data_IF_134660372085
#
_entry.id   IF_134660372085
#
_cell.length_a   1.000
_cell.length_b   1.000
_cell.length_c   1.000
_cell.angle_alpha   90.00
_cell.angle_beta   90.00
_cell.angle_gamma   90.00
#
_symmetry.space_group_name_H-M   'P 1'
#
loop_
_entity.id
_entity.type
_entity.pdbx_description
1 polymer ?
#
# COMPACT_ATOMS: atom_id res chain seq x y z
N UNK A 1 -38.69 23.17 -68.69
CA UNK A 1 -38.76 22.41 -67.46
C UNK A 1 -38.39 21.34 -66.98
N UNK A 2 -36.64 21.09 -67.22
CA UNK A 2 -36.26 20.38 -66.79
C UNK A 2 -35.08 20.27 -65.82
N UNK A 3 -35.15 21.68 -65.16
CA UNK A 3 -33.96 22.03 -64.47
C UNK A 3 -34.33 21.98 -62.85
N UNK A 4 -35.32 22.59 -62.58
CA UNK A 4 -36.12 22.21 -61.28
C UNK A 4 -36.01 21.25 -60.45
N UNK A 5 -36.53 19.67 -61.35
CA UNK A 5 -36.62 18.39 -60.23
C UNK A 5 -35.11 17.82 -59.84
N UNK A 6 -33.84 18.29 -60.76
CA UNK A 6 -32.45 18.07 -60.46
C UNK A 6 -32.12 18.52 -58.89
N UNK A 7 -32.35 19.65 -58.17
CA UNK A 7 -31.99 20.24 -57.21
C UNK A 7 -32.85 19.46 -55.68
N UNK A 8 -33.66 18.95 -56.24
CA UNK A 8 -34.56 18.71 -54.75
C UNK A 8 -33.87 16.91 -54.69
N UNK A 9 -33.56 16.49 -55.76
CA UNK A 9 -33.29 15.26 -55.46
C UNK A 9 -31.77 15.33 -55.23
N UNK A 10 -30.91 16.09 -55.45
CA UNK A 10 -29.34 16.66 -54.93
C UNK A 10 -29.06 16.76 -53.57
N UNK A 11 -30.79 17.50 -52.84
CA UNK A 11 -30.51 18.03 -51.83
C UNK A 11 -31.13 16.79 -50.90
N UNK A 12 -31.63 16.08 -51.14
CA UNK A 12 -32.28 14.73 -50.64
C UNK A 12 -31.09 13.85 -50.25
N UNK A 13 -29.95 13.84 -51.05
CA UNK A 13 -29.03 12.75 -51.11
C UNK A 13 -28.44 13.34 -50.07
N UNK A 14 -27.66 14.83 -50.30
CA UNK A 14 -26.86 14.92 -48.94
C UNK A 14 -27.00 15.04 -47.92
N UNK A 15 -28.43 15.04 -47.62
CA UNK A 15 -29.64 14.50 -46.59
C UNK A 15 -29.11 13.45 -45.40
N UNK A 16 -28.68 12.19 -47.23
CA UNK A 16 -28.91 11.10 -46.57
C UNK A 16 -28.01 10.31 -46.16
N UNK A 17 -26.46 11.01 -46.64
CA UNK A 17 -25.22 10.79 -46.57
C UNK A 17 -24.91 11.40 -45.09
N UNK A 18 -25.57 12.77 -45.10
CA UNK A 18 -25.36 13.58 -43.59
C UNK A 18 -25.99 12.49 -42.46
N UNK A 19 -27.15 12.04 -42.42
CA UNK A 19 -27.69 11.01 -41.37
C UNK A 19 -27.22 9.97 -41.30
N UNK A 20 -26.31 9.10 -42.53
CA UNK A 20 -25.69 8.21 -42.43
C UNK A 20 -24.18 8.18 -41.83
N UNK A 21 -23.38 9.44 -41.98
CA UNK A 21 -22.33 10.11 -41.54
C UNK A 21 -22.64 9.99 -40.29
N UNK A 22 -23.75 10.42 -39.66
CA UNK A 22 -24.13 11.12 -38.54
C UNK A 22 -24.21 9.59 -37.83
N UNK A 23 -24.74 8.41 -37.53
CA UNK A 23 -25.02 7.19 -37.50
C UNK A 23 -23.60 6.70 -37.15
N UNK A 24 -23.12 6.52 -38.02
CA UNK A 24 -21.80 6.40 -38.52
C UNK A 24 -20.60 6.76 -37.19
N UNK A 25 -20.45 8.07 -37.29
CA UNK A 25 -19.52 8.66 -36.66
C UNK A 25 -20.19 8.05 -34.85
N UNK A 26 -21.48 8.14 -34.54
CA UNK A 26 -21.96 7.79 -33.02
C UNK A 26 -21.32 6.56 -33.29
N UNK A 27 -21.59 5.60 -33.90
CA UNK A 27 -21.27 4.34 -33.45
C UNK A 27 -19.51 4.18 -34.00
N UNK A 28 -18.99 5.19 -33.74
CA UNK A 28 -17.63 4.98 -33.86
C UNK A 28 -17.12 5.23 -32.73
N UNK A 29 -17.89 6.73 -32.21
CA UNK A 29 -17.58 7.27 -30.93
C UNK A 29 -17.93 6.38 -29.78
N UNK A 30 -18.70 5.40 -29.59
CA UNK A 30 -19.35 4.82 -28.87
C UNK A 30 -18.63 3.35 -28.62
N UNK A 31 -18.30 2.75 -29.78
CA UNK A 31 -17.03 1.54 -29.86
C UNK A 31 -15.88 2.02 -29.19
N UNK A 32 -15.49 3.43 -29.43
CA UNK A 32 -13.84 3.92 -29.49
C UNK A 32 -14.13 3.82 -27.93
N UNK A 33 -14.97 5.17 -27.45
CA UNK A 33 -15.69 4.70 -25.91
C UNK A 33 -15.28 3.77 -24.72
N UNK A 34 -16.01 2.68 -25.67
CA UNK A 34 -16.22 1.71 -24.82
C UNK A 34 -15.30 0.70 -24.71
N UNK A 35 -14.07 0.85 -25.89
CA UNK A 35 -12.88 0.27 -25.62
C UNK A 35 -11.78 0.95 -24.75
N UNK A 36 -12.06 2.11 -24.66
CA UNK A 36 -11.02 2.82 -23.82
C UNK A 36 -11.52 2.40 -22.82
N UNK A 37 -12.71 2.44 -22.22
CA UNK A 37 -13.21 2.07 -20.79
C UNK A 37 -12.74 0.46 -20.17
N UNK A 38 -12.96 -0.06 -21.41
CA UNK A 38 -12.53 -1.88 -20.85
C UNK A 38 -10.65 -1.74 -21.34
N UNK A 39 -10.35 -1.13 -21.80
CA UNK A 39 -8.67 -0.82 -22.07
C UNK A 39 -8.11 -0.24 -20.56
N UNK A 40 -8.62 0.55 -19.93
CA UNK A 40 -8.38 1.15 -18.33
C UNK A 40 -9.02 0.52 -17.54
N UNK A 41 -10.34 -0.80 -17.43
CA UNK A 41 -10.17 -1.35 -16.82
C UNK A 41 -9.16 -2.40 -16.81
N UNK A 42 -8.63 -3.36 -17.28
CA UNK A 42 -7.86 -4.04 -17.74
C UNK A 42 -6.79 -3.67 -17.13
N UNK A 43 -6.55 -2.50 -17.51
CA UNK A 43 -5.17 -1.95 -17.63
C UNK A 43 -5.19 -1.74 -15.20
N UNK A 44 -5.66 -1.17 -15.12
CA UNK A 44 -6.27 -0.78 -13.51
C UNK A 44 -5.94 -2.43 -12.80
N UNK A 45 -6.65 -3.38 -13.03
CA UNK A 45 -6.89 -4.68 -13.08
C UNK A 45 -5.41 -5.51 -12.83
N UNK A 46 -4.89 -5.69 -13.79
CA UNK A 46 -3.31 -5.59 -13.95
C UNK A 46 -2.31 -5.31 -12.70
N UNK A 47 -2.16 -3.68 -13.46
CA UNK A 47 -1.50 -2.80 -12.24
C UNK A 47 -1.67 -3.48 -10.18
N UNK A 48 -3.28 -2.79 -9.86
CA UNK A 48 -3.65 -3.27 -8.72
C UNK A 48 -3.48 -4.90 -8.23
N UNK A 49 -3.47 -5.72 -9.11
CA UNK A 49 -3.05 -7.40 -8.88
C UNK A 49 -1.89 -7.70 -8.99
N UNK A 50 -0.40 -7.09 -9.80
CA UNK A 50 0.96 -6.89 -9.37
C UNK A 50 1.15 -5.99 -8.07
N UNK A 51 0.52 -5.15 -7.90
CA UNK A 51 0.66 -4.13 -6.49
C UNK A 51 0.51 -4.60 -4.96
N UNK A 52 -0.88 -5.67 -5.28
CA UNK A 52 -1.29 -6.54 -4.34
C UNK A 52 -0.12 -7.31 -3.97
N UNK A 53 -0.29 -8.20 -5.01
CA UNK A 53 0.99 -9.32 -4.70
C UNK A 53 1.98 -8.84 -4.42
N UNK A 54 2.91 -8.01 -4.55
CA UNK A 54 4.42 -7.47 -4.79
C UNK A 54 3.74 -6.78 -3.04
N UNK A 55 3.37 -5.91 -2.46
CA UNK A 55 2.94 -5.47 -1.33
C UNK A 55 2.94 -6.70 -0.07
N UNK A 56 1.85 -7.24 -0.41
CA UNK A 56 1.88 -8.77 -0.02
C UNK A 56 2.94 -9.12 0.49
N UNK A 57 3.85 -9.74 -0.52
CA UNK A 57 4.67 -10.49 -0.38
C UNK A 57 5.95 -9.52 0.57
N UNK A 58 6.27 -8.26 0.41
CA UNK A 58 6.47 -7.10 1.22
C UNK A 58 6.27 -7.28 2.71
N UNK A 59 5.28 -6.85 2.98
CA UNK A 59 4.75 -6.85 4.38
C UNK A 59 4.67 -8.44 4.53
N UNK A 60 4.76 -9.68 4.25
CA UNK A 60 5.03 -11.16 4.94
C UNK A 60 6.89 -11.23 5.12
N UNK A 61 7.41 -10.64 3.81
CA UNK A 61 9.08 -10.73 4.36
C UNK A 61 9.31 -9.72 5.79
N UNK A 62 8.83 -8.91 5.78
CA UNK A 62 8.96 -7.58 6.91
C UNK A 62 8.73 -7.93 8.48
N UNK A 63 7.59 -9.26 8.12
CA UNK A 63 6.85 -9.98 9.30
C UNK A 63 7.69 -10.81 9.61
N UNK A 64 8.15 -11.67 8.93
CA UNK A 64 9.31 -12.60 8.88
C UNK A 64 10.32 -12.56 9.28
N UNK A 65 10.94 -11.21 8.94
CA UNK A 65 12.27 -11.05 9.57
C UNK A 65 12.06 -10.69 11.17
N UNK A 66 11.21 -9.69 11.54
CA UNK A 66 9.93 -9.22 12.88
C UNK A 66 9.99 -10.42 13.71
N UNK A 67 9.58 -11.76 13.27
CA UNK A 67 9.08 -12.88 14.23
C UNK A 67 10.04 -13.70 14.58
N UNK A 68 11.61 -13.76 13.36
CA UNK A 68 12.54 -14.34 13.50
C UNK A 68 13.18 -13.82 14.91
N UNK A 69 13.30 -11.96 14.74
CA UNK A 69 14.40 -11.72 15.57
C UNK A 69 13.09 -11.75 17.05
N UNK A 70 12.09 -11.92 17.20
CA UNK A 70 11.53 -12.12 18.66
C UNK A 70 11.79 -13.87 18.62
N UNK A 71 11.22 -14.50 18.36
CA UNK A 71 11.32 -15.83 18.77
C UNK A 71 13.01 -16.15 18.93
N UNK A 72 14.06 -15.31 18.70
CA UNK A 72 15.74 -15.73 19.10
C UNK A 72 15.81 -14.95 20.34
N UNK A 73 15.19 -13.68 20.51
CA UNK A 73 14.49 -13.50 22.23
C UNK A 73 13.80 -13.95 23.39
N UNK A 74 12.91 -14.94 22.75
CA UNK A 74 12.51 -16.03 23.47
C UNK A 74 13.10 -16.85 23.38
N UNK A 75 14.17 -17.55 22.78
CA UNK A 75 14.97 -18.87 22.75
C UNK A 75 15.66 -17.96 24.44
N UNK A 76 16.58 -16.92 24.01
CA UNK A 76 17.65 -16.64 24.80
C UNK A 76 16.67 -15.99 26.41
N UNK A 77 16.05 -15.28 26.62
CA UNK A 77 15.16 -15.54 27.64
C UNK A 77 15.17 -16.91 28.86
N UNK A 78 14.38 -18.11 27.51
CA UNK A 78 13.77 -19.03 28.61
C UNK A 78 15.40 -19.81 28.17
N UNK A 79 16.57 -19.91 27.98
CA UNK A 79 17.96 -20.62 28.22
C UNK A 79 18.07 -19.32 29.80
N UNK A 80 17.95 -18.41 29.59
CA UNK A 80 19.02 -17.42 30.98
C UNK A 80 17.33 -18.22 31.93
N UNK A 81 16.63 -17.92 31.82
CA UNK A 81 15.48 -18.51 32.79
C UNK A 81 15.57 -20.19 33.47
N UNK A 82 16.36 -20.97 33.41
CA UNK A 82 16.58 -22.13 33.31
C UNK A 82 18.05 -22.69 33.80
N UNK A 83 18.79 -21.24 33.49
CA UNK A 83 20.20 -21.33 34.48
C UNK A 83 20.05 -21.04 35.92
N UNK A 84 20.42 -22.29 36.37
CA UNK A 84 20.39 -22.14 37.92
C UNK A 84 21.75 -21.35 38.71
N UNK A 85 22.29 -21.50 37.20
CA UNK A 85 23.86 -20.83 38.14
C UNK A 85 23.91 -19.56 37.95
N UNK A 86 23.13 -18.99 36.98
CA UNK A 86 23.30 -17.84 36.42
C UNK A 86 22.96 -16.21 37.65
N UNK A 87 24.09 -15.74 37.87
CA UNK A 87 23.52 -14.78 39.10
C UNK A 87 23.51 -13.37 38.61
N UNK A 88 21.61 -13.36 39.12
CA UNK A 88 20.66 -12.13 38.53
C UNK A 88 21.22 -10.88 39.32
N UNK A 89 22.13 -10.52 40.29
CA UNK A 89 22.41 -9.52 40.59
C UNK A 89 23.90 -9.61 40.59
N UNK A 90 24.51 -9.81 39.66
CA UNK A 90 26.05 -9.22 38.82
C UNK A 90 25.15 -8.74 37.55
N UNK A 91 25.68 -7.37 37.08
CA UNK A 91 25.79 -7.04 35.61
C UNK A 91 26.95 -7.21 34.77
N UNK A 92 27.95 -7.89 35.96
CA UNK A 92 28.88 -8.63 34.96
C UNK A 92 28.68 -10.30 34.50
N UNK A 93 28.18 -10.80 34.73
CA UNK A 93 27.46 -11.99 34.84
C UNK A 93 26.28 -11.89 33.75
N UNK A 94 25.37 -10.90 33.94
CA UNK A 94 24.50 -10.62 32.56
C UNK A 94 25.16 -9.80 31.64
N UNK A 95 26.07 -9.06 32.12
CA UNK A 95 26.49 -8.66 30.68
C UNK A 95 27.59 -10.15 29.65
N UNK A 96 28.69 -10.71 30.08
CA UNK A 96 28.73 -12.07 29.34
C UNK A 96 27.93 -13.47 29.09
N UNK A 97 26.58 -12.88 29.66
CA UNK A 97 25.11 -13.83 29.03
C UNK A 97 24.69 -13.53 27.86
N UNK A 98 25.00 -11.97 27.65
CA UNK A 98 24.00 -10.88 27.14
C UNK A 98 25.06 -11.43 25.25
N UNK A 99 26.60 -11.33 25.67
CA UNK A 99 27.38 -11.13 24.68
C UNK A 99 27.54 -12.38 24.47
N UNK A 100 27.47 -13.55 24.74
CA UNK A 100 27.12 -14.98 24.59
C UNK A 100 25.90 -15.35 23.78
N UNK A 101 24.57 -14.96 24.04
CA UNK A 101 23.59 -15.11 23.63
C UNK A 101 23.13 -13.99 22.45
N UNK A 102 24.22 -13.41 22.33
CA UNK A 102 24.13 -11.94 20.93
C UNK A 102 22.77 -11.13 21.17
N UNK A 103 22.29 -10.59 22.51
CA UNK A 103 21.58 -9.91 22.89
C UNK A 103 22.64 -8.60 22.95
N UNK A 104 21.37 -6.83 23.18
CA UNK A 104 21.84 -6.07 23.11
C UNK A 104 22.22 -5.74 24.77
N UNK A 105 21.16 -6.30 25.92
CA UNK A 105 21.00 -6.40 27.07
C UNK A 105 20.10 -7.60 27.33
N UNK A 106 20.56 -7.49 29.19
CA UNK A 106 19.31 -8.35 29.85
C UNK A 106 18.59 -7.59 31.15
N UNK A 107 17.92 -7.40 31.19
CA UNK A 107 17.10 -7.16 32.77
C UNK A 107 16.63 -7.76 33.58
N UNK A 108 16.99 -7.60 34.57
CA UNK A 108 16.22 -8.06 35.81
C UNK A 108 15.34 -7.61 36.55
N UNK A 109 13.79 -7.78 36.83
CA UNK A 109 12.86 -7.16 37.13
C UNK A 109 12.08 -7.43 38.27
N UNK A 110 11.79 -7.25 39.31
CA UNK A 110 10.67 -7.67 40.32
C UNK A 110 9.66 -7.75 39.71
N UNK A 111 8.84 -8.37 40.59
CA UNK A 111 7.48 -8.90 39.87
C UNK A 111 6.65 -7.54 39.77
N UNK A 112 6.78 -6.34 40.01
CA UNK A 112 6.29 -5.09 39.92
C UNK A 112 6.31 -4.38 39.18
N UNK A 113 7.51 -5.18 38.24
CA UNK A 113 8.05 -4.22 37.45
C UNK A 113 9.90 -3.11 37.68
N UNK A 114 9.61 -3.24 39.03
CA UNK A 114 10.91 -2.54 39.38
C UNK A 114 12.26 -2.73 38.66
N UNK A 115 13.23 -2.18 38.38
CA UNK A 115 14.24 -2.12 37.81
C UNK A 115 14.85 -3.13 38.91
N UNK A 116 15.74 -4.35 38.96
CA UNK A 116 16.58 -4.59 40.09
C UNK A 116 18.22 -4.80 39.48
N UNK A 117 18.47 -5.82 38.07
CA UNK A 117 19.59 -5.33 38.23
C UNK A 117 19.58 -5.88 36.12
N UNK A 118 20.60 -4.84 35.91
CA UNK A 118 20.77 -4.89 33.83
C UNK A 118 22.28 -5.05 33.61
N UNK A 119 22.23 -5.80 32.26
CA UNK A 119 23.67 -5.47 31.54
C UNK A 119 23.88 -3.99 31.16
N UNK A 120 25.00 -3.69 31.00
CA UNK A 120 25.78 -2.42 30.87
C UNK A 120 26.70 -2.27 29.56
N UNK A 121 26.59 -3.32 29.08
CA UNK A 121 27.58 -3.19 27.83
C UNK A 121 27.38 -2.06 26.56
N UNK A 122 26.31 -2.09 26.24
CA UNK A 122 26.04 -1.51 25.03
C UNK A 122 25.31 -0.53 24.28
N UNK A 123 25.43 0.40 25.81
CA UNK A 123 25.30 1.73 25.95
C UNK A 123 22.89 1.77 25.88
N UNK A 124 22.46 1.13 25.66
CA UNK A 124 21.21 1.16 25.91
C UNK A 124 20.71 0.33 27.10
N UNK A 125 20.17 0.55 27.79
CA UNK A 125 18.90 0.11 28.90
C UNK A 125 17.77 0.04 28.96
N UNK A 126 17.20 -0.53 30.14
CA UNK A 126 16.15 -0.60 29.78
C UNK A 126 15.12 0.90 30.66
N UNK A 127 15.99 1.81 30.76
CA UNK A 127 15.23 2.99 30.77
C UNK A 127 14.57 3.61 29.52
N UNK A 128 15.03 3.37 28.65
CA UNK A 128 14.78 3.48 26.80
C UNK A 128 13.85 3.42 26.58
N UNK A 129 13.60 2.12 26.61
CA UNK A 129 12.21 1.42 26.23
C UNK A 129 10.76 1.02 27.23
N UNK A 130 11.58 0.74 28.35
CA UNK A 130 10.73 0.51 29.85
C UNK A 130 9.40 0.62 30.00
N UNK A 131 9.34 2.40 29.84
CA UNK A 131 8.20 3.48 30.11
C UNK A 131 6.66 2.82 29.08
N UNK A 132 7.14 2.51 28.38
CA UNK A 132 6.69 1.51 26.59
C UNK A 132 6.14 -0.14 27.01
N UNK A 133 6.57 -0.55 28.31
CA UNK A 133 6.58 -1.89 28.87
C UNK A 133 5.49 -2.13 29.88
N UNK A 134 5.43 -0.41 30.51
CA UNK A 134 4.56 -0.65 32.26
C UNK A 134 3.02 -0.95 32.18
N UNK A 135 2.52 -0.72 30.97
CA UNK A 135 1.07 -0.96 30.80
C UNK A 135 0.91 -1.82 29.76
N UNK A 136 1.76 -2.81 30.11
CA UNK A 136 1.92 -4.16 28.38
C UNK A 136 1.60 -5.00 29.90
N UNK A 137 1.21 -6.64 29.17
CA UNK A 137 1.32 -7.64 29.73
C UNK A 137 2.84 -8.38 30.30
N UNK A 138 3.45 -7.65 30.10
CA UNK A 138 4.90 -8.23 30.34
C UNK A 138 4.96 -8.66 31.90
N UNK A 139 4.61 -7.81 32.78
CA UNK A 139 4.36 -8.44 34.21
C UNK A 139 3.46 -9.48 34.35
N UNK A 140 2.64 -9.83 33.67
CA UNK A 140 1.33 -10.82 33.57
C UNK A 140 2.56 -12.32 33.30
N UNK A 141 3.83 -12.32 32.68
CA UNK A 141 4.44 -13.23 32.77
C UNK A 141 4.79 -14.26 34.15
N UNK A 142 4.99 -13.23 35.43
CA UNK A 142 5.04 -13.71 36.82
C UNK A 142 4.17 -14.64 37.35
N UNK A 143 2.66 -14.16 37.15
CA UNK A 143 1.53 -14.76 37.61
C UNK A 143 1.74 -16.06 36.17
N UNK A 144 2.30 -16.40 35.00
CA UNK A 144 2.05 -17.28 34.26
C UNK A 144 3.73 -17.72 34.24
N UNK A 145 4.26 -18.71 34.80
CA UNK A 145 5.63 -18.95 34.53
C UNK A 145 5.90 -19.75 33.29
N UNK A 146 4.86 -20.75 32.92
CA UNK A 146 5.41 -21.02 31.69
C UNK A 146 5.24 -19.91 29.87
N UNK A 147 4.82 -18.97 30.19
CA UNK A 147 4.47 -18.05 29.03
C UNK A 147 5.75 -17.46 29.39
N UNK A 148 5.94 -16.72 27.79
CA UNK A 148 7.25 -15.64 27.36
C UNK A 148 6.02 -14.59 26.55
N UNK A 149 6.65 -13.46 27.46
CA UNK A 149 5.65 -12.40 26.48
C UNK A 149 6.81 -11.73 25.88
N UNK A 150 6.34 -11.91 24.30
CA UNK A 150 7.39 -10.86 23.43
C UNK A 150 6.44 -9.69 22.48
N UNK A 151 7.40 -8.87 22.40
CA UNK A 151 7.31 -7.50 21.78
C UNK A 151 8.40 -6.79 20.91
N UNK A 152 8.01 -6.22 19.98
CA UNK A 152 8.65 -5.00 19.15
C UNK A 152 8.39 -3.66 19.73
N UNK A 153 9.38 -2.87 20.39
CA UNK A 153 8.70 -1.45 21.00
C UNK A 153 9.47 -0.95 19.65
N UNK A 154 8.82 -0.03 18.97
CA UNK A 154 9.47 1.04 18.31
C UNK A 154 9.67 2.52 19.36
N UNK A 155 10.80 3.20 18.94
CA UNK A 155 11.44 3.78 19.51
C UNK A 155 11.22 5.43 18.68
N UNK A 156 10.96 6.51 18.96
CA UNK A 156 10.79 7.63 18.93
C UNK A 156 12.22 8.12 17.35
N UNK A 157 13.30 7.80 17.84
CA UNK A 157 14.43 7.83 16.52
C UNK A 157 14.15 6.28 15.40
N UNK A 158 13.23 5.83 15.37
CA UNK A 158 12.59 4.89 14.22
C UNK A 158 13.65 3.72 14.65
N UNK A 159 14.47 4.00 15.16
CA UNK A 159 14.92 2.63 16.28
C UNK A 159 13.80 1.42 16.47
N UNK A 160 14.29 0.26 16.82
CA UNK A 160 13.17 -0.91 17.18
C UNK A 160 14.41 -1.77 18.57
N UNK A 161 13.51 -2.34 19.23
CA UNK A 161 13.69 -2.84 20.40
C UNK A 161 12.89 -4.26 20.28
N UNK A 162 13.11 -5.29 19.95
CA UNK A 162 12.84 -6.72 20.70
C UNK A 162 12.94 -7.44 21.54
N UNK A 163 11.83 -7.75 22.33
CA UNK A 163 11.60 -8.08 23.81
C UNK A 163 11.18 -9.01 24.06
N UNK A 164 11.88 -9.93 24.83
CA UNK A 164 11.57 -11.03 25.22
C UNK A 164 11.60 -11.25 26.97
N UNK A 165 10.43 -11.57 27.38
CA UNK A 165 9.95 -11.64 28.99
C UNK A 165 10.19 -12.78 29.41
N UNK A 166 10.39 -13.83 30.85
CA UNK A 166 9.84 -15.17 31.42
C UNK A 166 10.21 -15.29 32.57
N UNK A 167 9.53 -15.66 33.15
CA UNK A 167 9.75 -15.78 34.99
C UNK A 167 11.16 -16.36 34.83
N UNK A 168 12.48 -16.09 35.52
CA UNK A 168 13.01 -16.94 36.35
C UNK A 168 12.86 -18.52 37.39
N UNK A 169 12.56 -18.99 37.13
CA UNK A 169 12.30 -20.92 37.67
C UNK A 169 12.54 -20.79 38.98
N UNK A 170 13.83 -20.20 39.50
CA UNK A 170 14.77 -20.61 40.75
C UNK A 170 14.26 -19.29 41.64
N UNK A 171 14.03 -17.71 40.89
CA UNK A 171 14.06 -16.47 41.96
C UNK A 171 12.72 -16.12 41.43
N UNK A 172 12.04 -15.72 42.46
CA UNK A 172 10.84 -14.63 41.95
C UNK A 172 11.31 -12.99 40.96
N UNK A 173 11.56 -13.47 40.18
CA UNK A 173 12.17 -11.86 39.67
C UNK A 173 11.38 -12.68 37.83
N UNK A 174 11.60 -11.57 37.23
CA UNK A 174 11.02 -11.56 35.61
C UNK A 174 12.48 -11.30 35.05
N UNK A 175 12.97 -12.06 34.48
CA UNK A 175 13.75 -12.16 33.52
C UNK A 175 13.28 -11.02 32.00
N UNK A 176 14.06 -10.28 31.57
CA UNK A 176 13.78 -9.29 30.29
C UNK A 176 14.81 -9.72 29.39
N UNK A 177 15.17 -10.17 28.25
CA UNK A 177 16.45 -10.05 27.27
C UNK A 177 15.54 -9.31 25.90
N UNK A 178 17.01 -8.55 25.81
CA UNK A 178 16.50 -7.37 24.51
C UNK A 178 17.75 -7.72 23.45
N UNK A 179 17.06 -6.97 22.29
CA UNK A 179 17.74 -7.04 21.37
C UNK A 179 17.30 -5.43 20.36
N UNK A 180 18.48 -4.68 20.52
CA UNK A 180 18.10 -3.27 19.39
C UNK A 180 18.85 -3.53 18.48
N UNK A 181 17.77 -2.57 16.93
CA UNK A 181 18.22 -2.70 16.04
C UNK A 181 18.15 -0.81 15.63
N UNK A 182 19.22 -0.24 15.30
CA UNK A 182 19.72 1.01 14.64
C UNK A 182 18.36 1.24 13.40
N UNK A 183 17.76 2.06 13.20
CA UNK A 183 17.05 2.85 12.51
C UNK A 183 17.43 2.64 10.94
N UNK A 184 18.39 2.84 10.56
CA UNK A 184 18.86 2.96 9.49
C UNK A 184 19.45 1.17 9.28
N UNK A 185 19.85 0.34 9.93
CA UNK A 185 19.36 -1.10 9.81
C UNK A 185 18.30 -1.39 9.30
N UNK A 186 16.97 -1.04 10.24
CA UNK A 186 15.65 -1.52 9.55
C UNK A 186 15.51 -0.92 8.40
N UNK A 187 16.26 0.42 8.34
CA UNK A 187 15.40 1.13 7.00
C UNK A 187 16.36 0.12 5.66
N UNK A 188 17.14 -0.11 5.86
CA UNK A 188 18.05 -0.83 4.83
C UNK A 188 17.83 -2.42 4.72
N UNK A 189 16.96 -3.41 5.50
CA UNK A 189 16.22 -4.71 5.46
C UNK A 189 15.26 -4.80 5.01
N UNK A 190 14.48 -3.80 5.54
CA UNK A 190 13.08 -3.83 5.38
C UNK A 190 12.56 -3.57 3.97
N UNK A 191 11.96 -4.19 3.71
CA UNK A 191 10.96 -3.82 1.65
C UNK A 191 10.05 -3.11 1.67
N UNK A 192 10.37 -1.76 0.80
CA UNK A 192 9.62 -0.49 1.20
C UNK A 192 8.24 -0.33 0.37
N UNK A 193 7.32 -0.43 0.71
CA UNK A 193 6.28 -0.54 -0.20
C UNK A 193 6.14 0.55 -1.18
N UNK A 194 6.89 1.90 -0.88
CA UNK A 194 7.06 2.84 -1.86
C UNK A 194 7.26 2.18 -3.46
N UNK A 195 8.15 1.34 -3.18
CA UNK A 195 9.44 0.77 -4.28
C UNK A 195 8.73 0.21 -5.24
N UNK A 196 7.46 -0.50 -4.70
CA UNK A 196 6.33 -1.09 -5.37
C UNK A 196 6.05 -0.19 -6.11
N UNK A 197 5.30 0.87 -6.26
CA UNK A 197 4.86 2.22 -6.91
C UNK A 197 5.73 2.95 -7.80
N UNK A 198 6.92 2.55 -7.82
CA UNK A 198 8.27 3.73 -8.25
C UNK A 198 8.10 3.12 -9.63
N UNK A 199 8.37 4.06 -10.64
CA UNK A 199 7.93 3.45 -12.15
C UNK A 199 7.06 3.76 -13.01
N UNK A 200 6.02 3.55 -12.22
CA UNK A 200 4.69 3.89 -12.62
C UNK A 200 4.31 5.50 -12.91
N UNK A 201 4.11 5.94 -13.68
CA UNK A 201 4.00 7.48 -14.47
C UNK A 201 2.29 8.09 -14.49
N UNK A 202 2.07 8.63 -13.31
CA UNK A 202 0.36 9.53 -13.67
C UNK A 202 0.24 9.41 -15.00
N UNK A 203 1.08 9.83 -16.03
CA UNK A 203 0.42 9.42 -17.18
C UNK A 203 0.01 8.66 -17.95
N UNK A 204 0.26 7.53 -17.79
CA UNK A 204 0.17 6.11 -18.20
C UNK A 204 -0.53 5.30 -17.42
N UNK A 205 -0.59 5.48 -16.06
CA UNK A 205 -1.02 4.29 -15.21
C UNK A 205 -1.94 5.30 -14.29
N UNK A 206 -2.45 6.56 -14.57
CA UNK A 206 -3.12 7.29 -13.65
C UNK A 206 -2.40 7.47 -12.26
N UNK A 207 -3.09 7.88 -11.14
CA UNK A 207 -2.77 8.20 -10.14
C UNK A 207 -2.67 6.91 -9.11
N UNK A 208 -1.76 6.34 -8.77
CA UNK A 208 -1.61 5.00 -7.49
C UNK A 208 -1.26 5.76 -6.35
N UNK A 209 -2.01 5.04 -5.36
CA UNK A 209 -1.60 4.53 -3.45
C UNK A 209 -2.07 3.59 -3.20
N UNK A 210 -1.14 3.60 -2.19
CA UNK A 210 -1.76 2.27 -1.22
C UNK A 210 -1.94 3.22 0.42
N UNK A 211 -3.09 2.50 1.16
CA UNK A 211 -3.72 3.39 2.20
C UNK A 211 -3.81 2.32 3.45
N UNK A 212 -3.27 2.35 4.73
CA UNK A 212 -2.85 2.02 5.63
C UNK A 212 -3.72 2.98 6.58
N UNK A 213 -4.52 2.20 7.42
CA UNK A 213 -5.25 2.63 8.35
C UNK A 213 -5.56 4.47 8.10
N UNK A 214 -6.17 4.41 7.03
CA UNK A 214 -6.62 5.52 6.46
C UNK A 214 -5.55 6.81 6.02
N UNK A 215 -4.20 6.31 6.03
CA UNK A 215 -3.60 7.42 5.66
C UNK A 215 -2.28 6.69 4.34
N UNK A 216 -2.26 7.68 3.40
CA UNK A 216 -1.86 6.93 2.39
C UNK A 216 -0.15 6.86 2.29
N UNK A 217 0.08 5.84 2.36
CA UNK A 217 1.97 4.90 2.77
C UNK A 217 2.93 5.10 1.74
N UNK A 218 2.17 5.21 0.40
CA UNK A 218 3.18 4.63 -0.56
C UNK A 218 2.24 5.37 -1.89
N UNK A 219 2.79 5.93 -3.24
CA UNK A 219 2.03 6.76 -4.45
C UNK A 219 2.89 7.32 -5.15
N UNK A 220 2.68 6.63 -6.25
CA UNK A 220 3.41 7.32 -7.55
C UNK A 220 3.17 9.06 -7.25
N UNK A 221 2.31 9.57 -6.77
CA UNK A 221 2.77 11.17 -6.70
C UNK A 221 3.45 11.45 -5.16
N UNK A 222 4.41 11.42 -4.87
CA UNK A 222 4.67 11.96 -3.52
C UNK A 222 4.32 12.40 -2.52
N UNK A 223 3.57 14.26 -3.63
CA UNK A 223 2.49 14.70 -2.55
C UNK A 223 1.57 14.32 -1.52
N UNK A 224 0.98 13.07 -2.25
CA UNK A 224 0.00 12.20 -1.54
C UNK A 224 0.38 11.48 -0.21
N UNK A 225 1.72 11.43 -0.03
CA UNK A 225 2.40 10.66 0.83
C UNK A 225 1.83 10.95 2.40
N UNK A 226 1.20 10.43 3.37
CA UNK A 226 1.11 10.92 4.47
C UNK A 226 -0.15 11.00 4.46
N UNK A 227 -1.09 12.13 3.70
CA UNK A 227 -1.99 12.55 4.06
C UNK A 227 -3.32 11.35 3.88
N UNK A 228 -4.26 11.90 5.00
CA UNK A 228 -5.71 10.93 4.53
C UNK A 228 -6.55 10.89 3.87
N UNK A 229 -6.60 9.35 3.40
CA UNK A 229 -6.96 9.06 1.82
C UNK A 229 -8.89 9.57 2.07
N UNK A 230 -9.35 9.65 2.87
CA UNK A 230 -10.96 10.74 2.90
C UNK A 230 -10.58 11.74 2.39
N UNK A 231 -9.33 12.81 2.71
CA UNK A 231 -9.63 14.38 2.34
C UNK A 231 -9.22 14.27 0.55
N UNK A 232 -9.15 12.56 -0.31
CA UNK A 232 -9.29 12.24 -1.55
C UNK A 232 -10.55 12.52 -2.21
N UNK A 233 -11.09 13.50 -2.71
CA UNK A 233 -12.56 13.08 -2.99
C UNK A 233 -12.75 11.91 -4.19
N UNK A 234 -11.89 11.42 -5.40
CA UNK A 234 -11.91 10.44 -6.31
C UNK A 234 -12.18 8.86 -5.09
N UNK A 235 -11.36 9.07 -4.26
CA UNK A 235 -11.23 7.75 -2.80
C UNK A 235 -12.73 8.17 -2.38
N UNK A 236 -12.99 8.60 -1.44
CA UNK A 236 -14.21 8.90 -1.56
C UNK A 236 -15.51 8.49 -2.10
N UNK A 237 -15.40 8.74 -3.29
CA UNK A 237 -16.41 8.58 -3.91
C UNK A 237 -16.22 6.87 -4.62
N UNK A 238 -14.75 6.44 -5.11
CA UNK A 238 -14.84 5.33 -5.18
C UNK A 238 -15.18 4.10 -3.89
N UNK A 239 -15.13 4.51 -3.21
CA UNK A 239 -15.48 3.72 -1.39
C UNK A 239 -16.50 3.89 -1.69
N UNK A 240 -17.45 4.91 -1.26
CA UNK A 240 -19.06 5.09 -1.48
C UNK A 240 -19.34 3.85 -3.12
N UNK A 241 -19.29 3.70 -3.75
CA UNK A 241 -19.64 3.35 -4.79
C UNK A 241 -19.51 1.44 -4.18
N UNK A 242 -18.75 0.83 -3.60
CA UNK A 242 -18.92 -0.30 -2.61
C UNK A 242 -18.23 -1.61 -3.59
N UNK A 243 -18.10 -1.50 -4.80
CA UNK A 243 -17.76 -2.58 -5.17
C UNK A 243 -16.05 -2.33 -5.24
N UNK A 244 -15.48 -3.67 -4.94
CA UNK A 244 -14.04 -3.71 -4.84
C UNK A 244 -13.72 -4.01 -6.57
N UNK A 245 -12.58 -4.11 -6.81
CA UNK A 245 -12.07 -4.76 -8.32
C UNK A 245 -13.24 -4.15 -9.68
N UNK A 246 -13.90 -3.32 -9.75
CA UNK A 246 -14.71 -2.90 -10.38
C UNK A 246 -14.21 -1.37 -11.03
N UNK A 247 -14.37 -0.81 -12.40
CA UNK A 247 -14.30 0.05 -12.51
C UNK A 247 -15.31 1.10 -12.13
N UNK A 248 -15.19 2.32 -11.71
CA UNK A 248 -16.29 3.01 -10.83
C UNK A 248 -16.29 4.71 -11.98
N UNK A 249 -16.83 5.01 -12.10
CA UNK A 249 -17.14 6.64 -12.63
C UNK A 249 -17.45 7.26 -11.53
N UNK A 250 -16.91 8.28 -11.08
CA UNK A 250 -16.74 9.44 -10.29
C UNK A 250 -17.11 10.52 -10.25
N UNK A 251 -17.92 11.22 -10.19
CA UNK A 251 -18.38 12.65 -10.31
C UNK A 251 -18.13 13.64 -9.12
N UNK A 252 -16.99 14.31 -9.06
CA UNK A 252 -16.85 15.36 -8.26
C UNK A 252 -17.63 16.75 -8.59
N UNK A 253 -18.68 17.10 -7.17
CA UNK A 253 -19.85 17.63 -7.91
C UNK A 253 -18.56 19.37 -6.92
N UNK A 254 -17.87 19.04 -6.37
CA UNK A 254 -16.98 20.56 -6.02
C UNK A 254 -16.24 20.72 -7.06
N UNK A 255 -15.94 20.43 -7.94
CA UNK A 255 -15.45 21.24 -9.53
C UNK A 255 -14.09 20.57 -9.91
N UNK A 256 -13.61 19.73 -9.65
CA UNK A 256 -12.05 19.44 -10.08
C UNK A 256 -12.05 18.31 -11.43
N UNK A 257 -13.69 17.81 -11.49
CA UNK A 257 -13.99 16.97 -12.89
C UNK A 257 -14.33 15.25 -12.40
N UNK A 258 -14.84 14.56 -13.20
CA UNK A 258 -15.55 13.27 -13.63
C UNK A 258 -13.77 12.14 -13.64
N UNK A 259 -13.54 11.14 -12.92
CA UNK A 259 -12.54 9.94 -12.60
C UNK A 259 -12.97 9.09 -12.92
N UNK A 260 -12.29 8.24 -13.96
CA UNK A 260 -12.34 6.44 -13.23
C UNK A 260 -11.34 6.33 -12.22
N UNK A 261 -11.64 5.30 -11.19
CA UNK A 261 -11.24 4.24 -10.50
C UNK A 261 -11.96 3.38 -10.10
N UNK A 262 -10.85 2.46 -9.11
CA UNK A 262 -11.02 1.29 -9.18
C UNK A 262 -10.25 0.90 -7.42
N UNK A 263 -10.80 0.34 -6.93
CA UNK A 263 -9.87 -0.27 -5.51
C UNK A 263 -9.85 -1.30 -5.03
N UNK A 264 -9.32 -2.10 -4.68
CA UNK A 264 -8.57 -3.71 -4.20
C UNK A 264 -8.13 -3.97 -2.97
N UNK A 265 -8.36 -4.75 -2.11
CA UNK A 265 -8.43 -5.03 -0.53
C UNK A 265 -6.94 -5.58 -0.96
N UNK A 266 -5.59 -5.20 -0.13
CA UNK A 266 -5.03 -6.43 0.52
C UNK A 266 -4.85 -6.95 1.62
N UNK A 267 -3.66 -7.21 2.03
CA UNK A 267 -4.02 -7.75 3.68
C UNK A 267 -4.22 -7.08 4.87
N UNK A 268 -3.20 -5.57 4.57
CA UNK A 268 -3.48 -4.85 5.90
C UNK A 268 -3.34 -3.70 5.19
N UNK A 269 -3.97 -3.68 4.19
CA UNK A 269 -3.85 -1.55 3.23
C UNK A 269 -4.50 -2.20 2.23
N UNK A 270 -5.41 -0.71 1.67
CA UNK A 270 -6.30 -0.34 0.63
C UNK A 270 -5.21 -0.07 -0.63
N UNK A 271 -5.48 -0.63 -2.00
CA UNK A 271 -4.76 0.08 -3.31
C UNK A 271 -5.68 0.22 -3.54
N UNK A 272 -5.49 1.73 -4.32
CA UNK A 272 -6.08 2.84 -5.38
C UNK A 272 -6.06 3.21 -6.30
N UNK A 273 -6.52 2.97 -7.84
CA UNK A 273 -6.18 3.52 -8.96
C UNK A 273 -7.23 4.25 -9.42
N UNK A 274 -6.71 5.61 -9.83
CA UNK A 274 -7.84 6.57 -10.75
C UNK A 274 -7.27 7.44 -11.68
N UNK A 275 -7.86 7.91 -12.59
CA UNK A 275 -7.47 8.61 -13.45
C UNK A 275 -8.35 9.57 -14.07
N UNK A 276 -8.43 10.59 -15.04
CA UNK A 276 -9.03 11.68 -15.39
C UNK A 276 -9.80 11.18 -16.12
N UNK A 277 -11.13 11.26 -16.64
CA UNK A 277 -12.12 10.92 -17.61
C UNK A 277 -11.13 11.43 -19.10
N UNK A 278 -10.97 12.64 -18.81
CA UNK A 278 -10.35 13.18 -20.02
C UNK A 278 -8.94 12.38 -20.92
N UNK A 279 -8.56 12.08 -19.89
CA UNK A 279 -7.24 10.85 -19.87
C UNK A 279 -7.40 9.47 -20.98
N UNK A 280 -8.49 9.04 -20.47
CA UNK A 280 -9.29 7.86 -21.12
C UNK A 280 -9.78 8.14 -22.33
N UNK A 281 -10.52 8.92 -22.32
CA UNK A 281 -11.05 9.53 -23.68
C UNK A 281 -10.37 9.90 -25.26
N UNK A 282 -8.81 10.63 -24.42
CA UNK A 282 -7.84 11.37 -25.54
C UNK A 282 -7.13 10.29 -26.27
N UNK A 283 -6.91 8.89 -25.69
CA UNK A 283 -6.23 8.08 -26.89
C UNK A 283 -7.52 7.29 -27.66
N UNK A 284 -8.39 7.56 -27.50
CA UNK A 284 -9.66 7.44 -28.69
C UNK A 284 -9.47 8.50 -29.66
N UNK A 285 -9.34 9.81 -29.73
CA UNK A 285 -8.80 10.84 -30.28
C UNK A 285 -9.08 10.18 -31.25
N UNK A 286 -7.15 10.11 -32.05
CA UNK A 286 -6.53 9.67 -33.51
C UNK A 286 -7.59 8.91 -34.45
N UNK A 287 -8.70 7.60 -33.67
CA UNK A 287 -9.20 6.59 -34.21
C UNK A 287 -11.07 7.68 -34.51
N UNK A 288 -11.32 8.48 -33.87
CA UNK A 288 -12.42 9.21 -34.26
C UNK A 288 -11.69 10.40 -35.77
N UNK A 289 -10.84 11.10 -35.17
CA UNK A 289 -10.38 11.85 -36.62
C UNK A 289 -10.44 10.81 -37.67
N UNK A 290 -9.68 9.63 -37.37
CA UNK A 290 -9.43 9.08 -38.98
C UNK A 290 -10.34 8.28 -39.84
N UNK A 291 -11.74 7.99 -38.75
CA UNK A 291 -12.84 7.47 -38.98
C UNK A 291 -13.60 8.71 -40.04
N UNK A 292 -13.30 9.96 -39.23
CA UNK A 292 -14.39 11.23 -40.12
C UNK A 292 -13.90 12.04 -41.33
N UNK A 293 -12.55 11.61 -41.31
CA UNK A 293 -11.45 12.14 -42.71
C UNK A 293 -11.82 10.99 -43.57
N UNK A 294 -11.85 9.74 -43.26
CA UNK A 294 -11.95 8.31 -44.00
C UNK A 294 -13.55 8.44 -44.67
N UNK A 295 -14.75 9.01 -43.62
CA UNK A 295 -15.95 9.15 -43.84
C UNK A 295 -16.27 10.26 -45.39
N UNK A 296 -15.69 11.69 -45.42
CA UNK A 296 -15.65 12.47 -45.89
C UNK A 296 -14.85 12.14 -47.04
N UNK A 297 -13.67 11.60 -47.35
CA UNK A 297 -13.12 10.93 -48.64
C UNK A 297 -13.83 10.08 -49.26
N UNK A 298 -14.77 9.11 -48.68
CA UNK A 298 -15.38 7.86 -49.24
C UNK A 298 -16.66 8.74 -49.86
N UNK A 299 -17.05 9.91 -49.38
CA UNK A 299 -18.26 10.53 -49.69
C UNK A 299 -17.95 11.44 -50.93
N UNK A 300 -17.00 12.08 -50.87
CA UNK A 300 -16.25 12.58 -51.94
C UNK A 300 -15.68 11.69 -53.53
N UNK A 301 -14.97 10.44 -53.16
CA UNK A 301 -15.00 9.80 -54.30
C UNK A 301 -16.59 8.95 -54.85
N UNK A 302 -17.37 8.95 -53.95
CA UNK A 302 -18.70 8.02 -54.60
C UNK A 302 -19.41 9.45 -54.81
N UNK A 303 -19.33 10.86 -54.93
CA UNK A 303 -19.50 11.78 -55.76
C UNK A 303 -18.65 11.88 -56.97
N UNK A 304 -17.56 11.94 -57.11
CA UNK A 304 -16.53 11.65 -58.58
C UNK A 304 -16.93 10.78 -58.80
N UNK A 305 -17.44 10.01 -58.74
CA UNK A 305 -17.03 8.40 -59.23
C UNK A 305 -18.75 8.37 -60.08
N UNK A 306 -19.74 9.62 -59.83
CA UNK A 306 -20.96 9.63 -60.30
C UNK A 306 -21.08 10.74 -61.15
N UNK A 307 -19.93 11.50 -61.41
CA UNK A 307 -20.24 12.23 -62.70
C UNK A 307 -19.63 11.66 -63.58
#
# INVERSE_FOLDING_TARGET
MARKNRTISDTWRWGIYLVIGVLFMAGVVFFSSWQALHATEARFCQILDFVKSQSTSFEKHNDTIVAKALRRAAVSVHQLAQDPALDLSDPQCLNRQAEKLWLTGISVLSPDGTLLCESTTNGIGYARFGEQLKNDAVLDVFSYPQKTYLKRVLLEDGAAVDVAAHRAESKEVILLSYRYTPAEFIEGTALSIQSVLDGYSVETSGTLFIVQNNQVIASNRPELIGQDAADSPPVREIRKAGAAETLTHTHDWNGSGCYFGMYCHGRSFDLYAYTDERSVFRESLPLILMALVGYILLVMILQVLRR
#
